data_IF_383034193577
#
_entry.id   IF_383034193577
#
_cell.length_a   1.000
_cell.length_b   1.000
_cell.length_c   1.000
_cell.angle_alpha   90.00
_cell.angle_beta   90.00
_cell.angle_gamma   90.00
#
_symmetry.space_group_name_H-M   'P 1'
#
loop_
_entity.id
_entity.type
_entity.pdbx_description
1 polymer ?
#
# COMPACT_ATOMS: atom_id res chain seq x y z
N UNK A 1 -0.29 -58.84 -34.11
CA UNK A 1 -0.92 -57.68 -33.48
C UNK A 1 -0.11 -57.19 -32.15
N UNK A 2 0.09 -55.77 -32.87
CA UNK A 2 0.46 -54.44 -32.68
C UNK A 2 -0.34 -53.62 -31.99
N UNK A 3 -0.53 -53.52 -30.37
CA UNK A 3 -1.84 -53.25 -29.73
C UNK A 3 -2.03 -51.68 -30.24
N UNK A 4 -2.56 -51.27 -30.39
CA UNK A 4 -2.98 -49.56 -30.49
C UNK A 4 -3.02 -48.88 -28.98
N UNK A 5 -3.01 -49.56 -27.94
CA UNK A 5 -3.25 -49.23 -26.51
C UNK A 5 -1.67 -48.41 -25.83
N UNK A 6 -0.60 -49.03 -26.61
CA UNK A 6 0.71 -48.05 -25.90
C UNK A 6 0.81 -46.85 -26.65
N UNK A 7 0.38 -46.88 -28.40
CA UNK A 7 1.25 -45.14 -28.89
C UNK A 7 0.02 -44.14 -28.10
N UNK A 8 -1.15 -44.08 -27.52
CA UNK A 8 -1.99 -43.52 -26.97
C UNK A 8 -1.54 -42.42 -25.73
N UNK A 9 -1.14 -43.60 -24.79
CA UNK A 9 0.11 -42.95 -23.62
C UNK A 9 0.85 -42.15 -23.61
N UNK A 10 1.44 -42.73 -24.82
CA UNK A 10 2.95 -42.35 -25.20
C UNK A 10 2.66 -40.49 -25.65
N UNK A 11 1.63 -40.19 -26.34
CA UNK A 11 1.22 -38.96 -26.81
C UNK A 11 0.63 -38.46 -25.45
N UNK A 12 -0.34 -38.92 -24.30
CA UNK A 12 -0.71 -38.28 -23.50
C UNK A 12 0.64 -37.68 -22.76
N UNK A 13 1.26 -38.01 -22.21
CA UNK A 13 2.91 -38.06 -21.84
C UNK A 13 3.67 -37.50 -21.84
N UNK A 14 4.02 -36.84 -23.10
CA UNK A 14 4.30 -35.86 -24.12
C UNK A 14 3.66 -34.35 -24.04
N UNK A 15 2.42 -34.57 -24.53
CA UNK A 15 1.47 -33.41 -24.13
C UNK A 15 1.69 -32.56 -23.15
N UNK A 16 1.31 -33.76 -21.86
CA UNK A 16 1.71 -33.10 -20.26
C UNK A 16 2.95 -32.12 -20.37
N UNK A 17 3.95 -32.55 -20.31
CA UNK A 17 5.23 -32.08 -20.54
C UNK A 17 5.54 -30.82 -21.03
N UNK A 18 4.69 -30.37 -21.94
CA UNK A 18 4.88 -29.13 -22.98
C UNK A 18 4.39 -28.32 -22.25
N UNK A 19 3.15 -28.62 -21.56
CA UNK A 19 2.25 -27.41 -20.86
C UNK A 19 2.93 -27.31 -19.73
N UNK A 20 3.66 -26.95 -19.24
CA UNK A 20 4.72 -26.70 -17.75
C UNK A 20 5.52 -25.27 -17.88
N UNK A 21 5.55 -24.21 -18.76
CA UNK A 21 5.98 -23.25 -18.71
C UNK A 21 5.31 -21.88 -19.03
N UNK A 22 4.52 -21.40 -17.49
CA UNK A 22 3.87 -20.83 -17.32
C UNK A 22 4.82 -19.38 -17.36
N UNK A 23 5.31 -18.61 -18.07
CA UNK A 23 6.69 -17.80 -17.73
C UNK A 23 5.61 -16.89 -16.48
N UNK A 24 6.31 -17.18 -15.74
CA UNK A 24 6.57 -16.58 -14.10
C UNK A 24 6.65 -15.18 -14.59
N UNK A 25 6.09 -14.20 -14.61
CA UNK A 25 6.18 -12.79 -14.92
C UNK A 25 6.57 -12.55 -13.68
N UNK A 26 8.05 -12.21 -13.50
CA UNK A 26 9.17 -11.82 -12.61
C UNK A 26 8.86 -10.38 -12.15
N UNK A 27 8.40 -10.66 -11.24
CA UNK A 27 7.49 -8.94 -10.20
C UNK A 27 8.55 -8.31 -10.31
N UNK A 28 8.71 -7.11 -10.89
CA UNK A 28 10.12 -6.33 -11.02
C UNK A 28 10.49 -5.96 -9.19
N UNK A 29 11.48 -6.00 -8.76
CA UNK A 29 11.91 -5.96 -7.23
C UNK A 29 11.22 -4.17 -6.40
N UNK A 30 10.39 -4.55 -5.84
CA UNK A 30 9.95 -3.37 -4.82
C UNK A 30 11.14 -2.45 -4.40
N UNK A 31 11.00 -1.25 -4.54
CA UNK A 31 11.72 -0.20 -4.13
C UNK A 31 11.99 -0.46 -2.40
N UNK A 32 13.18 0.09 -1.71
CA UNK A 32 13.10 -0.27 -0.50
C UNK A 32 11.86 -0.01 0.29
N UNK A 33 11.36 1.56 -0.15
CA UNK A 33 10.57 2.39 0.60
C UNK A 33 9.02 1.94 0.39
N UNK A 34 8.78 0.97 -1.14
CA UNK A 34 8.08 0.69 -1.34
C UNK A 34 7.75 -1.16 -0.69
N UNK A 35 8.64 -1.52 -0.42
CA UNK A 35 8.63 -3.13 0.17
C UNK A 35 8.37 -2.91 1.65
N UNK A 36 8.47 -1.54 2.29
CA UNK A 36 8.17 -1.04 3.56
C UNK A 36 6.75 -0.85 3.73
N UNK A 37 5.94 0.29 2.71
CA UNK A 37 4.91 0.21 2.50
C UNK A 37 3.82 -0.96 2.57
N UNK A 38 4.40 -2.26 1.07
CA UNK A 38 3.50 -3.19 1.11
C UNK A 38 3.43 -3.65 2.29
N UNK A 39 5.14 -4.17 3.46
CA UNK A 39 5.11 -5.01 4.48
C UNK A 39 3.69 -4.56 5.40
N UNK A 40 3.66 -2.65 5.59
CA UNK A 40 2.89 -2.32 6.70
C UNK A 40 1.21 -2.65 6.67
N UNK A 41 1.29 -2.35 5.17
CA UNK A 41 0.00 -2.92 4.54
C UNK A 41 -0.86 -4.25 4.71
N UNK A 42 0.43 -4.98 4.45
CA UNK A 42 -0.49 -6.67 4.70
C UNK A 42 -0.57 -6.59 6.36
N UNK A 43 0.67 -6.67 6.75
CA UNK A 43 0.06 -6.84 8.56
C UNK A 43 -0.77 -6.07 9.02
N UNK A 44 -1.51 -4.92 8.09
CA UNK A 44 -2.18 -4.15 8.80
C UNK A 44 -3.71 -4.82 8.31
N UNK A 45 -3.50 -5.19 7.31
CA UNK A 45 -4.61 -5.87 6.71
C UNK A 45 -5.03 -7.41 7.45
N UNK A 46 -3.86 -8.12 7.71
CA UNK A 46 -3.70 -9.39 8.24
C UNK A 46 -4.81 -9.38 9.92
N UNK A 47 -4.26 -7.87 10.94
CA UNK A 47 -4.46 -7.72 11.76
C UNK A 47 -6.22 -6.97 11.70
N UNK A 48 -6.63 -6.54 10.76
CA UNK A 48 -8.12 -7.00 10.46
C UNK A 48 -9.00 -7.91 10.07
N UNK A 49 -8.15 -8.69 9.38
CA UNK A 49 -9.02 -10.11 9.14
C UNK A 49 -9.49 -10.86 9.95
N UNK A 50 -8.10 -11.02 10.98
CA UNK A 50 -8.23 -11.66 12.57
C UNK A 50 -9.31 -10.96 13.13
N UNK A 51 -9.98 -9.65 13.24
CA UNK A 51 -10.99 -9.46 14.20
C UNK A 51 -12.04 -9.21 13.29
N UNK A 52 -11.96 -10.28 11.95
CA UNK A 52 -13.82 -10.39 10.91
C UNK A 52 -13.73 -9.28 10.43
N UNK A 53 -12.74 -8.31 9.98
CA UNK A 53 -13.01 -6.71 8.90
C UNK A 53 -12.52 -6.78 8.00
N UNK A 54 -12.98 -6.21 6.95
CA UNK A 54 -12.51 -6.26 5.57
C UNK A 54 -12.04 -5.07 5.34
N UNK A 55 -10.91 -4.87 5.09
CA UNK A 55 -9.68 -4.27 5.17
C UNK A 55 -10.36 -3.11 3.93
N UNK A 56 -10.17 -1.48 4.01
CA UNK A 56 -10.56 -0.48 3.25
C UNK A 56 -9.72 -0.79 1.63
N UNK A 57 -10.62 -0.68 0.51
CA UNK A 57 -9.49 -0.21 -0.53
C UNK A 57 -9.87 0.91 -1.35
N UNK A 58 -9.49 1.59 -2.42
CA UNK A 58 -9.85 3.13 -2.86
C UNK A 58 -10.60 2.46 -4.19
N UNK A 59 -10.61 0.76 -4.70
CA UNK A 59 -11.71 0.60 -5.38
C UNK A 59 -12.52 -0.15 -5.71
N UNK A 60 -13.23 -0.37 -3.72
CA UNK A 60 -14.15 -0.40 -3.60
C UNK A 60 -15.13 0.32 -3.00
N UNK A 61 -16.55 0.12 -2.51
CA UNK A 61 -17.47 0.97 -2.62
C UNK A 61 -17.22 0.86 -0.78
N UNK A 62 -17.45 1.66 -0.04
CA UNK A 62 -17.39 2.10 1.40
C UNK A 62 -18.69 1.04 2.04
N UNK A 63 -17.92 0.47 3.17
CA UNK A 63 -19.10 -0.55 3.77
C UNK A 63 -20.75 0.52 4.41
N UNK A 64 -21.08 0.23 4.87
CA UNK A 64 -22.54 0.82 5.45
C UNK A 64 -21.87 1.44 6.88
N UNK A 65 -22.48 2.24 7.39
CA UNK A 65 -21.28 3.38 8.52
C UNK A 65 -21.10 2.61 9.92
N UNK A 66 -22.59 1.78 10.33
CA UNK A 66 -21.70 0.98 11.45
C UNK A 66 -20.18 -0.02 11.09
N UNK A 67 -20.51 -0.61 10.30
CA UNK A 67 -19.00 -1.21 10.02
C UNK A 67 -17.84 -0.58 9.56
N UNK A 68 -17.55 0.46 9.24
CA UNK A 68 -17.28 1.69 8.77
C UNK A 68 -16.49 1.91 10.20
N UNK A 69 -17.40 2.36 11.05
CA UNK A 69 -16.68 2.78 12.09
C UNK A 69 -16.24 1.56 12.69
N UNK A 70 -16.73 0.47 13.29
CA UNK A 70 -15.88 -0.73 13.44
C UNK A 70 -14.07 -1.03 12.61
N UNK A 71 -14.42 -0.83 11.34
CA UNK A 71 -12.75 -0.64 11.25
C UNK A 71 -12.13 0.29 10.89
N UNK A 72 -12.45 1.80 11.11
CA UNK A 72 -11.69 2.85 11.84
C UNK A 72 -11.36 2.81 13.04
N UNK A 73 -12.20 1.91 14.01
CA UNK A 73 -11.26 1.71 15.53
C UNK A 73 -10.69 0.92 15.58
N UNK A 74 -10.35 -0.06 14.55
CA UNK A 74 -9.70 -1.19 14.97
C UNK A 74 -8.59 -0.82 13.92
N UNK A 75 -8.41 0.22 12.73
CA UNK A 75 -7.73 -0.01 12.11
C UNK A 75 -6.19 1.11 13.06
N UNK A 76 -6.78 2.27 13.72
CA UNK A 76 -6.54 3.15 13.96
C UNK A 76 -6.21 3.62 15.54
N UNK A 77 -7.05 2.85 16.27
CA UNK A 77 -7.35 2.31 17.71
C UNK A 77 -8.15 3.34 18.51
N UNK A 78 -8.75 3.00 19.40
CA UNK A 78 -9.72 3.48 19.93
C UNK A 78 -9.61 3.51 21.76
N UNK A 79 -8.06 3.39 21.77
CA UNK A 79 -7.32 3.19 23.58
C UNK A 79 -7.17 4.74 23.33
N UNK A 80 -6.38 5.06 24.80
CA UNK A 80 -5.42 6.19 24.85
C UNK A 80 -4.90 6.77 23.70
N UNK A 81 -4.55 7.68 23.31
CA UNK A 81 -3.78 8.69 22.36
C UNK A 81 -2.44 9.08 23.34
N UNK A 82 -1.25 7.78 23.41
CA UNK A 82 -0.37 8.05 23.79
C UNK A 82 0.45 8.66 23.13
N UNK A 83 0.67 8.51 21.72
CA UNK A 83 1.70 9.64 21.32
C UNK A 83 1.49 10.36 20.70
N UNK A 84 2.47 11.67 20.97
CA UNK A 84 2.64 13.27 20.70
C UNK A 84 3.45 13.60 20.52
N UNK A 85 3.78 14.65 19.09
CA UNK A 85 4.86 15.28 18.78
C UNK A 85 3.61 17.16 18.35
N UNK A 86 4.67 17.36 19.32
CA UNK A 86 4.36 18.98 18.71
C UNK A 86 5.54 19.42 17.28
N UNK A 87 5.03 19.57 16.15
CA UNK A 87 5.50 20.20 15.31
C UNK A 87 6.20 21.64 15.22
N UNK A 88 7.57 21.46 14.29
CA UNK A 88 7.64 23.20 14.45
C UNK A 88 6.61 24.35 14.41
N UNK A 89 5.44 24.33 13.30
CA UNK A 89 4.43 24.87 13.19
C UNK A 89 3.74 25.17 14.26
N UNK A 90 3.80 24.57 15.65
CA UNK A 90 2.86 24.84 17.10
C UNK A 90 1.96 23.53 16.83
N UNK A 91 1.58 22.62 15.76
CA UNK A 91 0.51 21.76 15.63
C UNK A 91 0.79 20.96 16.90
N UNK A 92 -0.10 20.17 17.29
CA UNK A 92 0.14 18.82 17.89
C UNK A 92 -0.62 17.25 17.13
N UNK A 93 0.19 16.86 17.25
CA UNK A 93 0.22 15.51 16.13
C UNK A 93 -0.09 14.28 17.42
N UNK A 94 -1.19 13.70 17.25
CA UNK A 94 -1.52 12.37 18.45
C UNK A 94 -1.71 11.38 17.66
N UNK A 95 -1.37 10.11 17.91
CA UNK A 95 -1.70 8.93 17.34
C UNK A 95 -2.07 8.16 18.91
N UNK A 96 -3.05 7.15 18.70
CA UNK A 96 -2.89 5.69 19.21
C UNK A 96 -1.92 4.65 19.54
N UNK A 97 -1.75 4.20 20.33
CA UNK A 97 -0.85 2.98 20.45
C UNK A 97 -1.23 2.03 20.21
N UNK A 98 -2.71 1.53 19.82
CA UNK A 98 -3.54 0.22 20.05
C UNK A 98 -3.83 0.48 18.23
N UNK A 99 -4.85 -0.42 17.82
CA UNK A 99 -4.95 -0.82 16.67
C UNK A 99 -4.05 -1.59 15.87
N UNK A 100 -5.06 -1.80 14.78
CA UNK A 100 -3.74 -2.74 13.61
C UNK A 100 -2.61 -2.01 12.88
N UNK A 101 -2.83 -0.88 12.49
CA UNK A 101 -1.86 0.00 12.12
C UNK A 101 -0.70 0.11 13.03
N UNK A 102 -1.04 0.39 14.59
CA UNK A 102 0.40 0.82 15.24
C UNK A 102 0.57 -0.65 15.64
N UNK A 103 -0.35 -1.59 15.60
CA UNK A 103 0.49 -3.21 16.15
C UNK A 103 1.69 -3.26 14.41
N UNK A 104 0.87 -3.21 13.54
CA UNK A 104 2.53 -3.30 12.39
C UNK A 104 3.38 -2.53 12.50
N UNK A 105 3.60 -1.00 12.66
CA UNK A 105 4.46 -0.42 12.85
C UNK A 105 5.52 -0.40 14.11
N UNK A 106 5.19 -1.08 14.58
CA UNK A 106 5.41 -1.82 16.17
C UNK A 106 6.28 -2.75 15.76
N UNK A 107 5.60 -4.01 14.93
CA UNK A 107 6.29 -4.67 14.34
C UNK A 107 7.45 -4.70 13.34
N UNK A 108 7.42 -3.63 12.69
CA UNK A 108 8.29 -3.28 11.56
C UNK A 108 9.31 -2.29 12.00
N UNK A 109 9.52 -1.47 13.41
CA UNK A 109 10.20 -0.42 13.20
C UNK A 109 10.52 -0.83 14.94
N UNK A 110 9.70 -1.56 15.81
CA UNK A 110 9.94 -2.00 16.92
C UNK A 110 10.19 -0.54 18.12
N UNK A 111 10.55 0.54 17.84
CA UNK A 111 10.63 1.68 18.28
C UNK A 111 10.35 2.39 18.26
N UNK A 112 8.11 2.25 18.56
CA UNK A 112 7.20 3.35 17.76
C UNK A 112 7.44 4.33 18.14
N UNK A 113 7.45 5.08 19.46
CA UNK A 113 7.77 6.25 19.55
C UNK A 113 8.44 6.93 19.43
N UNK A 114 10.05 6.45 18.88
CA UNK A 114 10.98 7.12 17.84
C UNK A 114 10.96 7.47 16.83
N UNK A 115 10.51 5.88 15.90
CA UNK A 115 10.14 6.30 14.74
C UNK A 115 8.94 7.40 14.25
N UNK A 116 7.52 7.56 15.11
CA UNK A 116 6.82 8.30 15.11
C UNK A 116 7.09 9.84 15.19
N UNK A 117 8.05 9.87 16.26
CA UNK A 117 8.69 11.38 16.52
C UNK A 117 9.20 11.78 15.03
N UNK A 118 10.33 10.92 14.61
CA UNK A 118 11.52 11.21 13.51
C UNK A 118 10.32 11.30 12.36
N UNK A 119 9.57 10.68 12.19
CA UNK A 119 9.30 10.41 10.69
C UNK A 119 7.57 11.55 10.47
N UNK A 120 7.14 12.01 11.79
CA UNK A 120 5.68 13.01 12.04
C UNK A 120 6.59 14.34 11.36
N UNK A 121 8.23 14.53 12.34
CA UNK A 121 9.07 15.98 11.98
C UNK A 121 9.32 16.29 10.19
N UNK A 122 9.27 14.89 10.26
CA UNK A 122 10.45 15.05 8.84
C UNK A 122 8.99 15.41 7.93
N UNK A 123 8.14 14.80 7.71
CA UNK A 123 7.16 14.77 7.13
C UNK A 123 6.57 16.12 6.93
N UNK A 124 6.95 16.56 8.00
CA UNK A 124 6.61 18.14 8.19
C UNK A 124 7.41 18.98 7.91
N UNK A 125 8.76 19.08 7.83
CA UNK A 125 9.21 19.40 7.34
C UNK A 125 9.37 20.71 6.67
N UNK A 126 8.84 20.66 5.14
CA UNK A 126 8.12 21.58 4.75
C UNK A 126 7.55 23.02 4.65
N UNK A 127 6.67 22.05 6.04
CA UNK A 127 6.24 23.41 6.33
C UNK A 127 7.32 24.48 7.67
N UNK A 128 8.48 24.19 7.65
CA UNK A 128 9.13 25.31 7.99
C UNK A 128 10.47 26.09 6.85
N UNK A 129 10.54 25.16 5.67
CA UNK A 129 11.10 25.77 4.47
C UNK A 129 10.79 27.15 4.14
N UNK A 130 12.05 28.25 3.64
CA UNK A 130 11.70 29.30 3.28
C UNK A 130 10.64 29.54 2.63
N UNK A 131 9.92 30.80 2.28
CA UNK A 131 8.91 31.27 1.47
C UNK A 131 8.87 31.19 -0.10
N UNK A 132 10.07 31.10 -0.21
CA UNK A 132 10.94 31.44 -1.64
C UNK A 132 10.62 29.67 -1.83
N UNK A 133 11.12 28.25 -1.31
CA UNK A 133 11.36 27.18 -1.14
C UNK A 133 9.90 26.36 -1.63
N UNK A 134 8.88 27.06 -0.28
CA UNK A 134 7.39 26.42 -0.29
C UNK A 134 6.95 27.17 -1.78
N UNK A 135 7.25 28.16 -2.31
CA UNK A 135 6.26 27.91 -3.37
C UNK A 135 7.19 27.52 -4.66
N UNK A 136 8.74 27.66 -4.88
CA UNK A 136 8.95 26.60 -6.00
C UNK A 136 8.24 25.35 -5.32
N UNK A 137 8.26 24.75 -4.67
CA UNK A 137 7.66 23.68 -4.39
C UNK A 137 5.88 23.42 -4.82
N UNK A 138 5.23 23.97 -4.58
CA UNK A 138 4.01 24.16 -5.19
C UNK A 138 4.21 24.00 -6.50
N UNK A 139 5.20 25.13 -7.26
CA UNK A 139 5.39 25.39 -8.37
C UNK A 139 5.56 23.84 -9.50
N UNK A 140 6.50 23.38 -8.95
CA UNK A 140 6.59 21.93 -9.07
C UNK A 140 6.30 21.06 -9.16
N UNK A 141 5.04 20.86 -7.78
CA UNK A 141 3.69 19.91 -7.82
C UNK A 141 3.00 19.87 -8.72
N UNK A 142 2.43 21.72 -9.44
CA UNK A 142 1.70 21.73 -9.85
C UNK A 142 2.01 21.19 -11.59
N UNK A 143 3.07 21.16 -11.58
CA UNK A 143 4.02 20.89 -12.77
C UNK A 143 3.87 19.02 -13.32
N UNK A 144 4.29 18.48 -12.02
CA UNK A 144 4.12 17.26 -12.26
C UNK A 144 2.53 16.92 -12.03
N UNK A 145 1.95 17.09 -11.46
CA UNK A 145 0.34 17.31 -11.72
C UNK A 145 -0.29 17.15 -13.24
N UNK A 146 0.28 18.53 -13.46
CA UNK A 146 -0.16 18.55 -15.22
C UNK A 146 0.48 17.86 -16.23
N UNK A 147 1.63 16.98 -16.21
CA UNK A 147 1.89 16.13 -17.03
C UNK A 147 1.88 14.69 -16.43
N UNK A 148 1.48 14.31 -15.46
CA UNK A 148 0.69 13.30 -14.85
C UNK A 148 -0.51 13.38 -15.82
N UNK A 149 -1.50 14.36 -15.31
CA UNK A 149 -2.51 14.29 -16.24
C UNK A 149 -2.43 14.29 -17.61
N UNK A 150 -1.70 15.26 -18.78
CA UNK A 150 -1.28 14.91 -19.51
C UNK A 150 -0.98 13.02 -20.53
N UNK A 151 0.09 12.74 -19.41
CA UNK A 151 0.04 11.62 -19.76
C UNK A 151 -0.86 10.37 -19.86
N UNK A 152 -1.94 10.68 -18.66
CA UNK A 152 -3.33 9.88 -18.52
C UNK A 152 -4.05 10.01 -20.29
N UNK A 153 -3.97 11.45 -20.16
CA UNK A 153 -5.28 12.19 -21.03
C UNK A 153 -4.81 11.37 -22.71
N UNK A 154 -3.53 11.58 -22.70
CA UNK A 154 -2.60 10.77 -24.16
C UNK A 154 -3.07 9.27 -23.98
N UNK A 155 -2.80 8.41 -22.88
CA UNK A 155 -3.17 6.89 -22.77
C UNK A 155 -4.46 6.79 -22.93
N UNK A 156 -5.42 7.18 -22.48
CA UNK A 156 -7.00 7.42 -23.04
C UNK A 156 -7.16 7.37 -24.16
N UNK A 157 -6.79 8.49 -24.90
CA UNK A 157 -6.65 9.06 -26.32
C UNK A 157 -5.91 7.96 -27.01
N UNK A 158 -4.75 7.44 -27.10
CA UNK A 158 -4.60 5.77 -27.02
C UNK A 158 -5.05 5.07 -27.23
N UNK A 159 -6.08 4.86 -26.19
CA UNK A 159 -6.71 3.48 -26.05
C UNK A 159 -7.34 2.61 -27.55
N UNK A 160 -6.89 2.25 -28.24
CA UNK A 160 -7.32 0.54 -27.71
C UNK A 160 -8.96 0.36 -27.81
N UNK A 161 -9.79 0.39 -28.84
CA UNK A 161 -11.19 -0.41 -28.73
C UNK A 161 -10.44 -1.56 -27.93
N UNK A 162 -11.87 -2.08 -27.19
CA UNK A 162 -11.79 -3.44 -27.47
C UNK A 162 -12.02 -4.40 -28.61
#
# INVERSE_FOLDING_TARGET
MTSPRTTIAALLAAVCLLSGCGTQRQALPLSPDDTVRAAQLVLTDRCLHRQGLTPPRPDRSPPPAAERRRVVRALFGAGRTELRVRLPNGYVVRRHTDGCLAAAQQRLYGDQPRWFKVSTTVDNLKSKAPRGDRAAYAELRSLAVRNARAVLSSTFAKGTTP
#
